data_IF_016318665319
#
_entry.id   IF_016318665319
#
_cell.length_a   1.000
_cell.length_b   1.000
_cell.length_c   1.000
_cell.angle_alpha   90.00
_cell.angle_beta   90.00
_cell.angle_gamma   90.00
#
_symmetry.space_group_name_H-M   'P 1'
#
loop_
_entity.id
_entity.type
_entity.pdbx_description
1 polymer ?
#
# COMPACT_ATOMS: atom_id res chain seq x y z
N UNK A 1 -6.84 15.39 -20.28
CA UNK A 1 -7.07 13.89 -19.48
C UNK A 1 -8.74 14.70 -19.39
N UNK A 2 -9.44 13.48 -20.03
CA UNK A 2 -10.82 12.64 -20.12
C UNK A 2 -10.94 12.68 -19.18
N UNK A 3 -11.88 12.89 -17.87
CA UNK A 3 -12.81 12.80 -17.06
C UNK A 3 -14.36 11.62 -17.60
N UNK A 4 -14.13 10.57 -18.19
CA UNK A 4 -14.50 9.68 -18.98
C UNK A 4 -14.37 8.67 -18.48
N UNK A 5 -15.55 7.51 -18.71
CA UNK A 5 -15.21 6.35 -18.25
C UNK A 5 -14.84 5.40 -19.51
N UNK A 6 -13.71 4.41 -19.20
CA UNK A 6 -12.84 3.55 -19.90
C UNK A 6 -13.58 2.35 -20.07
N UNK A 7 -14.41 1.28 -20.70
CA UNK A 7 -14.59 0.25 -20.51
C UNK A 7 -13.36 -0.86 -20.49
N UNK A 8 -13.20 -1.33 -19.55
CA UNK A 8 -11.63 -2.11 -19.60
C UNK A 8 -12.09 -3.79 -20.05
N UNK A 9 -13.58 -3.65 -19.62
CA UNK A 9 -14.17 -5.87 -20.18
C UNK A 9 -15.69 -5.15 -20.10
N UNK A 10 -16.64 -6.17 -20.16
CA UNK A 10 -18.19 -6.15 -20.43
C UNK A 10 -18.45 -5.82 -19.08
N UNK A 11 -18.90 -4.30 -18.43
CA UNK A 11 -19.90 -4.05 -17.46
C UNK A 11 -18.35 -3.87 -16.61
N UNK A 12 -16.95 -3.73 -17.13
CA UNK A 12 -16.09 -3.22 -16.25
C UNK A 12 -15.63 -1.87 -16.36
N UNK A 13 -15.31 -0.94 -15.70
CA UNK A 13 -15.06 0.56 -15.96
C UNK A 13 -13.73 0.96 -15.52
N UNK A 14 -13.24 2.01 -15.60
CA UNK A 14 -12.21 2.33 -15.03
C UNK A 14 -12.26 4.21 -15.35
N UNK A 15 -11.98 4.97 -14.26
CA UNK A 15 -12.51 6.37 -14.51
C UNK A 15 -11.21 7.56 -14.27
N UNK A 16 -10.29 8.25 -15.48
CA UNK A 16 -9.29 8.61 -14.93
C UNK A 16 -10.15 10.12 -13.79
N UNK A 17 -9.83 10.53 -12.98
CA UNK A 17 -10.42 12.00 -12.56
C UNK A 17 -8.56 12.92 -12.96
N UNK A 18 -9.42 14.16 -12.71
CA UNK A 18 -8.21 14.89 -13.26
C UNK A 18 -6.99 15.06 -12.06
N UNK A 19 -7.69 15.33 -11.20
CA UNK A 19 -6.72 15.50 -9.76
C UNK A 19 -5.90 14.26 -9.28
N UNK A 20 -4.89 14.52 -9.02
CA UNK A 20 -3.49 13.28 -9.81
C UNK A 20 -3.40 11.89 -10.38
N UNK A 21 -4.09 12.43 -11.64
CA UNK A 21 -4.44 11.60 -12.24
C UNK A 21 -4.92 10.04 -11.75
N UNK A 22 -6.06 10.14 -10.15
CA UNK A 22 -6.27 9.16 -10.12
C UNK A 22 -7.36 8.22 -10.78
N UNK A 23 -7.20 6.88 -10.66
CA UNK A 23 -8.18 6.00 -11.40
C UNK A 23 -8.91 5.36 -10.45
N UNK A 24 -10.14 5.61 -10.63
CA UNK A 24 -11.40 4.76 -9.80
C UNK A 24 -12.48 3.64 -10.76
N UNK A 25 -12.27 3.03 -9.72
CA UNK A 25 -13.31 1.37 -10.68
C UNK A 25 -14.71 1.55 -10.43
N UNK A 26 -15.33 0.69 -11.44
CA UNK A 26 -16.43 0.22 -11.24
C UNK A 26 -16.76 -0.96 -11.93
N UNK A 27 -17.77 -1.66 -10.94
CA UNK A 27 -18.50 -3.03 -11.60
C UNK A 27 -19.40 -3.20 -11.52
N UNK A 28 -20.40 -3.72 -12.23
CA UNK A 28 -21.91 -3.92 -12.45
C UNK A 28 -22.04 -5.19 -12.85
N UNK A 29 -22.62 -5.99 -11.61
CA UNK A 29 -23.51 -7.15 -11.43
C UNK A 29 -25.18 -6.99 -12.00
N UNK A 30 -25.85 -7.51 -11.74
CA UNK A 30 -27.21 -7.97 -12.14
C UNK A 30 -28.40 -7.66 -11.18
N UNK A 31 -27.79 -7.08 -9.39
CA UNK A 31 -28.10 -6.87 -8.57
C UNK A 31 -27.77 -5.78 -8.13
N UNK A 32 -25.90 -5.23 -7.76
CA UNK A 32 -25.58 -4.79 -7.19
C UNK A 32 -24.55 -4.56 -7.88
N UNK A 33 -23.50 -3.17 -7.69
CA UNK A 33 -22.29 -2.76 -8.10
C UNK A 33 -21.28 -2.34 -7.60
N UNK A 34 -19.90 -2.64 -7.85
CA UNK A 34 -19.25 -2.37 -6.61
C UNK A 34 -18.05 -0.96 -7.26
N UNK A 35 -18.24 -0.29 -6.35
CA UNK A 35 -17.53 1.06 -6.63
C UNK A 35 -15.81 1.17 -6.22
N UNK A 36 -15.15 1.16 -6.46
CA UNK A 36 -13.77 0.99 -5.99
C UNK A 36 -13.10 2.54 -6.33
N UNK A 37 -12.69 3.15 -5.18
CA UNK A 37 -11.99 4.21 -4.74
C UNK A 37 -12.83 5.44 -4.76
N UNK A 38 -13.17 6.38 -4.40
CA UNK A 38 -13.99 7.59 -4.47
C UNK A 38 -14.04 9.03 -4.68
N UNK A 39 -12.16 9.26 -4.63
CA UNK A 39 -11.47 10.63 -5.21
C UNK A 39 -11.34 11.54 -3.48
N UNK A 40 -10.71 12.48 -4.07
CA UNK A 40 -9.91 13.10 -3.06
C UNK A 40 -11.12 13.75 -2.38
N UNK A 41 -11.93 14.08 -2.32
CA UNK A 41 -13.07 15.28 -2.07
C UNK A 41 -14.62 14.79 -2.45
N UNK A 42 -15.42 15.50 -1.06
CA UNK A 42 -17.07 15.43 -1.58
C UNK A 42 -17.41 15.41 -2.63
N UNK A 43 -16.61 16.85 -3.06
CA UNK A 43 -16.85 17.61 -4.78
C UNK A 43 -16.71 16.39 -6.37
N UNK A 44 -15.49 15.60 -5.61
CA UNK A 44 -15.02 14.59 -6.59
C UNK A 44 -16.06 13.27 -6.36
N UNK A 45 -16.23 13.09 -5.36
CA UNK A 45 -17.65 11.78 -5.19
C UNK A 45 -18.36 11.75 -5.32
N UNK A 46 -19.09 13.64 -5.49
CA UNK A 46 -20.28 13.47 -6.16
C UNK A 46 -20.21 12.98 -7.80
N UNK A 47 -18.94 14.35 -7.99
CA UNK A 47 -19.18 13.75 -9.90
C UNK A 47 -19.35 12.29 -10.00
N UNK A 48 -18.55 11.99 -8.94
CA UNK A 48 -18.35 10.52 -9.42
C UNK A 48 -19.27 9.75 -9.29
N UNK A 49 -20.44 9.42 -7.92
CA UNK A 49 -21.50 9.14 -7.72
C UNK A 49 -22.44 9.78 -9.03
N UNK A 50 -22.57 10.73 -9.20
CA UNK A 50 -23.49 11.02 -10.76
C UNK A 50 -22.59 10.20 -11.86
N UNK A 51 -21.93 10.38 -12.26
CA UNK A 51 -21.63 9.31 -13.29
C UNK A 51 -21.67 8.31 -13.30
N UNK A 52 -21.39 7.56 -12.15
CA UNK A 52 -21.51 6.45 -11.84
C UNK A 52 -23.46 5.58 -12.27
N UNK A 53 -24.43 6.86 -11.96
CA UNK A 53 -25.92 7.07 -12.43
C UNK A 53 -26.50 6.69 -13.70
N UNK A 54 -24.94 7.36 -14.68
CA UNK A 54 -24.77 7.49 -15.84
C UNK A 54 -24.87 6.02 -16.67
N UNK A 55 -24.40 5.20 -15.87
CA UNK A 55 -23.86 3.65 -16.35
C UNK A 55 -25.14 2.95 -15.54
N UNK A 56 -25.75 2.86 -14.46
CA UNK A 56 -26.30 1.94 -13.74
C UNK A 56 -27.53 2.50 -12.82
N UNK A 57 -28.42 1.99 -12.50
CA UNK A 57 -29.48 2.80 -11.25
C UNK A 57 -29.07 1.38 -10.36
N UNK A 58 -28.24 -0.02 -10.13
CA UNK A 58 -27.91 -0.81 -9.10
C UNK A 58 -27.52 -0.38 -8.11
N UNK A 59 -28.19 -1.06 -6.98
CA UNK A 59 -27.77 -0.05 -5.36
C UNK A 59 -25.77 -0.16 -5.45
N UNK A 60 -25.25 0.25 -5.05
CA UNK A 60 -23.77 0.43 -5.02
C UNK A 60 -23.39 -0.40 -3.49
N UNK A 61 -22.04 -0.90 -3.80
CA UNK A 61 -20.63 -0.84 -2.48
C UNK A 61 -19.54 -0.28 -2.93
N UNK A 62 -18.72 -0.05 -2.20
CA UNK A 62 -18.26 0.95 -2.16
C UNK A 62 -16.40 -0.27 -1.65
N UNK A 63 -15.05 0.12 -2.28
CA UNK A 63 -14.09 -0.95 -1.75
C UNK A 63 -13.54 0.27 -1.71
N UNK A 64 -12.38 0.70 -0.95
CA UNK A 64 -11.07 1.22 -0.38
C UNK A 64 -10.14 0.41 -0.94
N UNK A 65 -9.24 0.51 -1.71
CA UNK A 65 -7.81 0.02 -2.28
C UNK A 65 -7.18 0.00 -0.64
N UNK A 66 -6.77 0.90 -0.40
CA UNK A 66 -6.00 1.22 0.96
C UNK A 66 -6.43 2.86 1.39
N UNK A 67 -5.72 3.34 2.59
CA UNK A 67 -6.19 4.07 3.60
C UNK A 67 -5.83 5.71 2.68
N UNK A 68 -5.27 5.89 1.52
CA UNK A 68 -4.53 7.40 1.35
C UNK A 68 -5.89 7.87 0.70
N UNK A 69 -5.80 9.47 1.18
CA UNK A 69 -7.09 10.29 1.05
C UNK A 69 -7.46 10.64 -0.72
N UNK A 70 -7.01 10.72 -1.06
CA UNK A 70 -7.71 10.18 -2.76
C UNK A 70 -8.14 9.18 -3.26
N UNK A 71 -8.15 8.17 -1.90
CA UNK A 71 -8.73 6.81 -2.34
C UNK A 71 -10.73 7.01 -2.13
N UNK A 72 -10.80 7.29 -1.03
CA UNK A 72 -11.98 7.70 0.17
C UNK A 72 -12.17 8.83 0.59
N UNK A 73 -12.03 9.96 0.47
CA UNK A 73 -12.51 10.97 0.85
C UNK A 73 -14.00 11.66 0.06
N UNK A 74 -14.65 11.06 -1.18
CA UNK A 74 -15.33 11.71 -1.76
C UNK A 74 -16.82 10.27 -1.42
N UNK A 75 -16.21 9.48 -0.42
CA UNK A 75 -17.50 8.40 -0.04
C UNK A 75 -18.75 8.97 0.34
N UNK A 76 -18.63 10.04 1.47
CA UNK A 76 -19.73 10.84 1.62
C UNK A 76 -21.06 10.98 0.42
N UNK A 77 -20.28 11.21 -0.67
CA UNK A 77 -21.37 10.77 -2.15
C UNK A 77 -22.51 10.10 -2.20
N UNK A 78 -21.89 8.96 -1.56
CA UNK A 78 -22.40 7.63 -1.68
C UNK A 78 -23.64 6.60 -1.21
N UNK A 79 -23.49 8.13 0.16
CA UNK A 79 -24.71 7.72 1.25
C UNK A 79 -24.29 6.54 2.21
N UNK A 80 -25.48 6.12 2.72
CA UNK A 80 -24.84 4.95 3.64
C UNK A 80 -24.87 3.46 2.08
N UNK A 81 -23.83 3.04 2.66
CA UNK A 81 -23.24 1.64 1.55
C UNK A 81 -22.77 1.01 2.57
N UNK A 82 -22.70 -0.09 2.54
CA UNK A 82 -21.44 -1.16 2.53
C UNK A 82 -20.17 -0.65 1.97
N UNK A 83 -18.97 -0.48 3.15
CA UNK A 83 -17.48 0.41 2.97
C UNK A 83 -16.99 -0.83 3.16
N UNK A 84 -16.30 -1.65 2.11
CA UNK A 84 -15.31 -2.66 2.42
C UNK A 84 -13.79 -2.01 2.31
N UNK A 85 -13.06 -2.30 3.34
CA UNK A 85 -12.03 -2.27 3.46
C UNK A 85 -10.56 -3.29 4.57
N UNK A 86 -9.52 -3.04 4.55
CA UNK A 86 -8.53 -4.12 5.18
C UNK A 86 -8.42 -3.49 6.39
N UNK A 87 -8.06 -2.57 6.98
CA UNK A 87 -8.22 -1.92 8.56
C UNK A 87 -9.80 -1.32 8.84
N UNK A 88 -9.54 -1.26 9.85
CA UNK A 88 -10.70 -0.91 10.72
C UNK A 88 -11.49 0.78 10.66
N UNK A 89 -12.20 0.99 10.92
CA UNK A 89 -12.84 2.06 10.60
C UNK A 89 -12.32 3.12 11.52
N UNK A 90 -11.76 2.83 12.72
CA UNK A 90 -10.38 3.71 13.70
C UNK A 90 -9.50 4.13 13.15
N UNK A 91 -8.71 3.43 12.48
CA UNK A 91 -7.74 3.59 11.74
C UNK A 91 -8.09 4.32 10.86
N UNK A 92 -8.95 4.31 9.84
CA UNK A 92 -9.39 5.36 8.20
C UNK A 92 -9.52 6.44 9.33
N UNK A 93 -10.40 6.59 10.43
CA UNK A 93 -10.65 8.40 10.70
C UNK A 93 -9.34 9.06 11.09
N UNK A 94 -8.72 8.31 12.02
CA UNK A 94 -7.62 8.37 12.41
C UNK A 94 -6.54 9.58 11.54
N UNK A 95 -6.02 8.02 10.51
CA UNK A 95 -4.99 8.33 9.25
C UNK A 95 -5.53 9.46 8.93
N UNK A 96 -7.10 9.50 8.38
CA UNK A 96 -7.83 10.30 7.54
C UNK A 96 -7.67 11.64 8.02
N UNK A 97 -7.52 11.60 9.47
CA UNK A 97 -8.20 13.05 9.97
C UNK A 97 -6.34 13.97 9.35
N UNK A 98 -6.00 12.82 10.15
CA UNK A 98 -4.17 13.40 9.97
C UNK A 98 -3.34 13.81 8.24
N UNK A 99 -4.37 12.97 7.63
CA UNK A 99 -3.82 13.53 5.62
C UNK A 99 -4.84 14.79 5.60
N UNK A 100 -6.39 14.88 5.67
CA UNK A 100 -6.90 16.15 5.42
C UNK A 100 -6.00 17.11 6.27
N UNK A 101 -5.95 16.95 7.20
CA UNK A 101 -4.79 18.35 7.73
C UNK A 101 -3.76 18.40 6.95
N UNK A 102 -2.73 17.60 6.50
CA UNK A 102 -1.50 17.84 5.76
C UNK A 102 -1.89 17.92 4.17
N UNK A 103 -2.84 17.78 3.70
CA UNK A 103 -3.01 17.89 2.43
C UNK A 103 -3.92 19.28 2.06
N UNK A 104 -4.18 19.75 3.11
CA UNK A 104 -5.23 21.15 3.57
C UNK A 104 -4.24 22.08 3.51
N UNK A 105 -3.42 21.60 4.35
CA UNK A 105 -2.44 22.67 4.52
C UNK A 105 -1.16 22.83 2.87
N UNK A 106 -0.64 21.71 2.78
CA UNK A 106 -0.05 21.35 1.36
C UNK A 106 -0.47 22.34 0.40
N UNK A 107 -2.01 21.82 0.26
CA UNK A 107 -2.77 22.90 -1.64
C UNK A 107 -2.87 24.39 -0.76
N UNK A 108 -2.83 24.99 0.40
CA UNK A 108 -2.16 26.78 0.17
C UNK A 108 -1.18 27.24 0.69
N UNK A 109 -0.12 26.04 0.59
CA UNK A 109 1.34 26.28 0.36
C UNK A 109 1.46 26.18 -1.21
N UNK A 110 0.20 25.56 -1.89
CA UNK A 110 0.91 25.53 -3.68
C UNK A 110 -0.17 26.68 -4.10
N UNK A 111 -0.54 27.54 -3.20
CA UNK A 111 -1.61 28.76 -3.44
C UNK A 111 -3.39 27.91 -4.04
N UNK A 112 -3.49 26.65 -4.13
CA UNK A 112 -4.68 26.22 -3.85
C UNK A 112 -5.90 26.29 -3.14
N UNK A 113 -5.68 27.21 -2.87
CA UNK A 113 -7.23 27.45 -1.37
C UNK A 113 -8.03 26.95 -1.52
N UNK A 114 -8.92 27.07 -2.98
CA UNK A 114 -9.98 25.88 -3.18
C UNK A 114 -9.64 24.93 -2.95
N UNK A 115 -8.93 24.15 -3.26
CA UNK A 115 -8.87 22.44 -3.08
C UNK A 115 -8.31 22.30 -1.62
N UNK A 116 -8.04 23.01 -1.19
CA UNK A 116 -7.87 22.93 0.74
C UNK A 116 -8.81 22.91 1.16
N UNK A 117 -9.90 23.75 0.67
CA UNK A 117 -10.97 24.21 1.06
C UNK A 117 -11.80 22.55 0.98
N UNK A 118 -12.00 22.23 -0.23
CA UNK A 118 -12.75 21.00 -0.79
C UNK A 118 -12.47 19.86 -0.06
N UNK A 119 -11.22 19.48 0.13
CA UNK A 119 -10.23 18.10 1.06
C UNK A 119 -10.94 18.30 2.56
N UNK A 120 -10.36 19.57 3.07
CA UNK A 120 -10.60 19.94 4.68
C UNK A 120 -12.32 19.65 4.87
N UNK A 121 -13.41 19.36 3.89
CA UNK A 121 -14.47 19.86 3.75
C UNK A 121 -15.00 18.41 4.19
N UNK A 122 -14.43 17.27 3.12
CA UNK A 122 -14.41 16.02 3.09
C UNK A 122 -15.14 15.48 4.34
N UNK A 123 -16.32 14.84 4.53
CA UNK A 123 -16.88 14.07 5.67
C UNK A 123 -15.89 12.65 5.61
N UNK A 124 -15.23 12.21 6.00
CA UNK A 124 -14.65 10.53 6.21
C UNK A 124 -16.15 10.12 7.05
N UNK A 125 -15.88 9.01 5.80
CA UNK A 125 -16.91 7.68 5.91
C UNK A 125 -15.71 6.89 6.28
N UNK A 126 -16.40 5.87 7.71
CA UNK A 126 -15.40 4.76 8.38
C UNK A 126 -15.64 3.68 6.91
N UNK A 127 -15.02 2.60 6.92
CA UNK A 127 -15.41 1.36 6.58
C UNK A 127 -15.77 0.81 7.85
N UNK A 128 -17.32 -0.01 7.26
CA UNK A 128 -18.30 -0.89 7.99
C UNK A 128 -17.88 -2.69 7.83
N UNK A 129 -17.55 -2.67 6.56
CA UNK A 129 -17.24 -4.53 6.25
C UNK A 129 -15.75 -4.77 6.21
N UNK A 130 -14.88 -5.86 6.41
CA UNK A 130 -13.71 -5.74 7.11
C UNK A 130 -12.98 -6.83 6.00
N UNK A 131 -12.11 -6.89 5.83
CA UNK A 131 -11.72 -7.67 4.41
C UNK A 131 -10.43 -8.58 5.23
N UNK A 132 -10.57 -9.52 5.36
CA UNK A 132 -9.63 -10.21 5.79
C UNK A 132 -9.30 -11.82 4.92
N UNK A 133 -7.83 -11.37 4.38
CA UNK A 133 -7.55 -12.51 3.56
C UNK A 133 -7.97 -12.57 2.47
N UNK A 134 -9.33 -13.25 2.16
CA UNK A 134 -9.82 -12.57 0.46
C UNK A 134 -11.35 -13.01 0.97
N UNK A 135 -12.36 -11.68 0.01
CA UNK A 135 -13.50 -12.08 0.23
C UNK A 135 -14.18 -12.13 -1.30
N UNK A 136 -15.22 -12.94 -1.55
CA UNK A 136 -15.89 -12.96 -2.86
C UNK A 136 -17.39 -12.36 -2.42
N UNK A 137 -17.47 -11.67 -3.69
CA UNK A 137 -19.06 -10.59 -3.26
C UNK A 137 -19.26 -10.83 -4.88
N UNK A 138 -20.75 -11.58 -4.37
CA UNK A 138 -21.60 -11.63 -5.52
C UNK A 138 -22.34 -10.47 -5.56
N UNK A 139 -22.07 -9.91 -7.46
CA UNK A 139 -22.94 -8.61 -7.31
C UNK A 139 -24.33 -8.88 -8.38
N UNK A 140 -24.64 -10.18 -8.37
CA UNK A 140 -25.52 -10.95 -9.45
C UNK A 140 -25.39 -10.90 -10.65
N UNK A 141 -24.96 -12.59 -10.58
CA UNK A 141 -24.37 -13.20 -11.47
C UNK A 141 -23.02 -12.82 -12.37
N UNK A 142 -22.42 -12.24 -11.21
CA UNK A 142 -20.64 -11.69 -11.06
C UNK A 142 -20.32 -11.65 -10.26
N UNK A 143 -18.81 -12.37 -9.78
CA UNK A 143 -18.42 -12.46 -8.15
C UNK A 143 -17.03 -11.51 -8.42
N UNK A 144 -16.90 -10.65 -7.41
CA UNK A 144 -15.51 -9.72 -7.26
C UNK A 144 -14.88 -10.38 -6.12
N UNK A 145 -14.08 -10.53 -6.08
CA UNK A 145 -12.77 -11.05 -4.75
C UNK A 145 -12.20 -9.67 -4.34
N UNK A 146 -12.27 -9.24 -3.21
CA UNK A 146 -11.44 -8.75 -2.28
C UNK A 146 -10.44 -8.90 -1.86
N UNK A 147 -9.23 -9.28 -2.19
CA UNK A 147 -7.95 -9.52 -1.51
C UNK A 147 -7.51 -8.45 -0.71
N UNK A 148 -6.51 -8.77 0.24
CA UNK A 148 -5.54 -8.59 0.63
C UNK A 148 -4.57 -8.46 0.96
N UNK A 149 -3.91 -7.46 0.62
CA UNK A 149 -2.07 -8.09 -0.09
C UNK A 149 -0.96 -8.15 1.09
N UNK A 150 -1.18 -7.56 1.92
CA UNK A 150 -0.36 -7.39 3.14
C UNK A 150 0.74 -6.13 2.83
N UNK A 151 1.86 -6.57 3.47
CA UNK A 151 2.90 -4.99 3.44
C UNK A 151 2.87 -4.73 1.68
N UNK A 152 2.82 -3.56 1.39
CA UNK A 152 3.93 -3.17 0.29
C UNK A 152 3.51 -1.78 0.12
N UNK A 153 2.07 -0.83 -0.61
CA UNK A 153 2.20 0.15 -0.85
C UNK A 153 1.78 1.00 0.47
N UNK A 154 1.36 0.62 0.60
CA UNK A 154 0.46 0.24 2.37
C UNK A 154 1.03 -0.70 3.66
N UNK A 155 0.39 -0.61 4.79
CA UNK A 155 -0.06 -1.44 5.59
C UNK A 155 -1.41 -2.26 5.59
N UNK A 156 -2.41 -1.44 4.20
CA UNK A 156 -3.73 -1.96 4.45
C UNK A 156 -4.28 -2.22 2.85
N UNK A 157 -3.65 -2.85 1.69
CA UNK A 157 -3.81 -2.56 0.94
C UNK A 157 -3.97 -3.77 0.26
N UNK A 158 -5.44 -3.86 -0.39
CA UNK A 158 -6.25 -4.37 -0.91
C UNK A 158 -6.26 -4.27 -2.73
N UNK A 159 -6.68 -5.64 -3.56
CA UNK A 159 -6.82 -5.65 -5.00
C UNK A 159 -8.27 -5.81 -4.96
N UNK A 160 -8.74 -5.77 -6.14
CA UNK A 160 -10.32 -6.35 -6.24
C UNK A 160 -9.65 -6.52 -7.56
N UNK A 161 -10.37 -8.45 -7.64
CA UNK A 161 -10.51 -9.09 -9.10
C UNK A 161 -11.60 -9.07 -9.32
N UNK A 162 -11.97 -9.70 -10.83
CA UNK A 162 -13.40 -9.77 -12.01
C UNK A 162 -12.81 -10.53 -12.48
N UNK A 163 -12.71 -12.11 -12.31
CA UNK A 163 -12.34 -13.36 -12.63
C UNK A 163 -12.61 -13.33 -13.77
N UNK A 164 -13.90 -13.66 -14.27
CA UNK A 164 -14.72 -13.84 -15.37
C UNK A 164 -13.93 -13.17 -16.33
N UNK A 165 -13.65 -11.89 -15.79
CA UNK A 165 -12.99 -10.21 -17.20
C UNK A 165 -11.71 -10.59 -17.11
N UNK A 166 -11.32 -11.36 -16.11
CA UNK A 166 -9.67 -10.90 -16.50
C UNK A 166 -9.39 -10.03 -16.17
N UNK A 167 -9.72 -8.55 -14.89
CA UNK A 167 -9.33 -7.17 -14.90
C UNK A 167 -8.66 -7.68 -13.40
N UNK A 168 -8.17 -7.08 -12.90
CA UNK A 168 -7.16 -6.37 -11.98
C UNK A 168 -7.23 -5.11 -11.62
N UNK A 169 -7.96 -4.47 -10.41
CA UNK A 169 -7.73 -3.16 -9.80
C UNK A 169 -6.78 -3.20 -8.61
N UNK A 170 -5.73 -2.72 -8.84
CA UNK A 170 -4.53 -2.82 -8.21
C UNK A 170 -4.13 -1.69 -6.76
N UNK A 171 -5.03 -0.90 -7.54
CA UNK A 171 -4.25 1.23 -7.09
C UNK A 171 -3.33 1.44 -7.01
N UNK A 172 -2.82 1.72 -5.57
CA UNK A 172 -1.59 2.53 -6.29
C UNK A 172 0.05 1.21 -5.93
N UNK A 173 -0.73 0.09 -5.74
CA UNK A 173 0.32 -0.69 -5.87
C UNK A 173 1.18 -1.52 -7.34
N UNK A 174 0.43 -0.40 -8.09
CA UNK A 174 0.86 -0.49 -9.87
C UNK A 174 0.57 1.08 -9.68
N UNK A 175 1.31 1.81 -10.62
CA UNK A 175 1.23 3.37 -11.20
C UNK A 175 1.58 3.84 -12.27
N UNK A 176 0.73 4.91 -12.99
CA UNK A 176 1.26 4.81 -14.33
C UNK A 176 1.13 6.13 -14.43
N UNK A 177 0.42 7.16 -14.14
CA UNK A 177 0.61 8.60 -13.92
C UNK A 177 1.39 9.45 -13.13
N UNK A 178 2.13 8.54 -12.51
CA UNK A 178 2.99 9.40 -11.75
C UNK A 178 4.36 8.16 -11.13
N UNK A 179 5.29 8.40 -10.63
CA UNK A 179 6.38 7.61 -10.11
C UNK A 179 6.14 6.84 -8.94
N UNK A 180 5.92 5.36 -8.61
CA UNK A 180 4.98 5.10 -7.54
C UNK A 180 5.72 5.91 -6.30
N UNK A 181 4.56 6.18 -4.79
CA UNK A 181 4.64 6.95 -3.68
C UNK A 181 5.52 5.69 -2.48
N UNK A 182 6.72 5.74 -2.43
CA UNK A 182 7.33 5.22 -1.31
C UNK A 182 6.84 5.94 0.47
N UNK A 183 6.36 6.90 0.36
CA UNK A 183 6.14 7.25 2.13
C UNK A 183 5.45 6.88 2.73
N UNK A 184 4.35 5.62 2.89
CA UNK A 184 4.13 4.95 3.86
C UNK A 184 4.31 3.24 3.53
N UNK A 185 5.14 3.34 1.92
CA UNK A 185 5.43 1.84 1.65
C UNK A 185 6.37 1.13 2.57
N UNK A 186 6.21 0.19 1.88
CA UNK A 186 7.03 -1.35 2.35
C UNK A 186 8.16 -1.80 1.50
N UNK A 187 9.43 -1.24 0.87
CA UNK A 187 10.04 -1.28 -0.15
C UNK A 187 10.62 -2.80 -0.32
N UNK A 188 10.75 -3.68 0.70
CA UNK A 188 11.45 -4.73 0.59
C UNK A 188 10.32 -5.96 0.34
N UNK A 189 9.12 -5.62 0.52
CA UNK A 189 7.98 -6.99 1.06
C UNK A 189 7.21 -6.55 -0.65
N UNK A 190 7.15 -5.05 -1.03
CA UNK A 190 6.30 -4.51 -1.88
C UNK A 190 6.49 -5.46 -3.34
N UNK A 191 7.95 -5.63 -3.54
CA UNK A 191 7.71 -6.65 -5.39
C UNK A 191 7.01 -7.45 -5.40
N UNK A 192 7.01 -8.02 -4.13
CA UNK A 192 7.03 -10.05 -3.82
C UNK A 192 5.13 -9.71 -3.96
N UNK A 193 4.82 -8.60 -3.16
CA UNK A 193 3.45 -8.88 -3.35
C UNK A 193 2.45 -8.71 -4.74
N UNK A 194 3.28 -7.26 -5.39
CA UNK A 194 2.65 -7.73 -6.88
C UNK A 194 2.97 -8.67 -7.95
N UNK A 195 4.50 -9.49 -7.56
CA UNK A 195 5.13 -10.82 -7.92
C UNK A 195 3.67 -11.90 -7.66
N UNK A 196 2.96 -12.13 -6.60
CA UNK A 196 1.98 -12.91 -5.85
C UNK A 196 0.57 -12.67 -7.21
N UNK A 197 0.41 -11.19 -6.83
CA UNK A 197 -0.68 -10.74 -7.98
C UNK A 197 -0.71 -11.02 -9.54
N UNK A 198 0.82 -11.00 -10.01
CA UNK A 198 0.83 -11.14 -11.44
C UNK A 198 0.95 -12.63 -11.42
N UNK A 199 1.15 -13.48 -10.56
CA UNK A 199 0.78 -14.84 -10.73
C UNK A 199 -0.90 -15.41 -11.21
N UNK A 200 -2.09 -14.40 -11.41
CA UNK A 200 -2.90 -14.93 -11.78
C UNK A 200 -3.14 -14.29 -13.25
N UNK A 201 -2.16 -13.74 -13.51
CA UNK A 201 -2.22 -13.37 -15.53
C UNK A 201 -3.46 -12.38 -15.70
N UNK A 202 -3.70 -11.18 -14.83
CA UNK A 202 -4.76 -10.70 -15.57
C UNK A 202 -4.32 -9.97 -16.59
N UNK A 203 -6.00 -9.90 -17.45
CA UNK A 203 -5.51 -9.50 -18.81
C UNK A 203 -5.53 -7.78 -18.66
N UNK A 204 -6.35 -7.09 -17.82
CA UNK A 204 -6.24 -5.99 -17.79
C UNK A 204 -5.57 -5.04 -16.28
N UNK A 205 -5.26 -4.26 -16.23
CA UNK A 205 -5.02 -4.21 -14.70
C UNK A 205 -5.14 -2.59 -14.66
N UNK A 206 -5.50 -1.98 -13.69
CA UNK A 206 -6.23 -0.95 -13.57
C UNK A 206 -5.38 -0.15 -12.40
N UNK A 207 -4.50 0.69 -12.53
CA UNK A 207 -3.52 0.99 -11.66
C UNK A 207 -4.62 1.97 -10.34
N UNK A 208 -3.94 2.56 -9.72
CA UNK A 208 -4.32 3.47 -8.40
C UNK A 208 -4.33 5.03 -9.35
N UNK A 209 -3.13 5.11 -10.35
CA UNK A 209 -2.98 6.30 -10.79
C UNK A 209 -2.80 5.99 -12.31
N UNK A 210 -3.48 7.13 -13.47
CA UNK A 210 -2.99 7.10 -14.66
C UNK A 210 -4.21 6.09 -15.69
N UNK A 211 -3.61 5.56 -16.78
CA UNK A 211 -4.17 4.74 -17.92
C UNK A 211 -4.19 3.32 -17.29
N UNK A 212 -5.13 2.51 -17.96
CA UNK A 212 -4.93 0.65 -17.29
C UNK A 212 -3.87 0.06 -18.46
N UNK A 213 -3.57 -0.55 -18.00
CA UNK A 213 -2.34 -1.14 -18.68
C UNK A 213 -2.66 -2.63 -19.17
N UNK A 214 -2.05 -3.39 -19.71
CA UNK A 214 -1.94 -4.76 -19.80
C UNK A 214 -0.73 -5.90 -19.12
N UNK A 215 -0.94 -6.90 -18.51
CA UNK A 215 -0.26 -7.87 -18.05
C UNK A 215 1.51 -7.77 -17.69
N UNK A 216 1.82 -7.23 -19.51
CA UNK A 216 2.87 -6.93 -19.35
C UNK A 216 3.91 -5.64 -18.68
N UNK A 217 2.65 -4.41 -19.28
CA UNK A 217 3.49 -3.05 -18.19
C UNK A 217 3.87 -3.31 -16.98
N UNK A 218 2.68 -4.21 -16.56
CA UNK A 218 2.05 -4.79 -14.84
C UNK A 218 3.80 -5.48 -13.84
N UNK A 219 3.96 -6.14 -15.39
CA UNK A 219 5.17 -6.89 -15.41
C UNK A 219 6.51 -6.31 -15.40
N UNK A 220 6.48 -5.00 -16.24
CA UNK A 220 7.80 -4.23 -16.37
C UNK A 220 7.85 -3.48 -15.09
N UNK A 221 6.70 -2.81 -14.60
CA UNK A 221 6.57 -1.78 -13.01
C UNK A 221 7.46 -3.03 -12.32
N UNK A 222 6.73 -3.98 -11.59
CA UNK A 222 7.14 -5.01 -10.87
C UNK A 222 8.67 -5.28 -10.72
N UNK A 223 9.15 -5.36 -12.11
CA UNK A 223 10.59 -5.78 -11.68
C UNK A 223 11.09 -3.88 -11.89
N UNK A 224 10.65 -3.02 -12.13
CA UNK A 224 11.12 -1.27 -11.48
C UNK A 224 11.23 -1.27 -10.11
N UNK A 225 9.92 -2.19 -9.53
CA UNK A 225 10.03 -2.16 -7.67
C UNK A 225 11.26 -3.38 -7.30
N UNK A 226 11.30 -4.30 -7.59
CA UNK A 226 12.07 -5.18 -7.27
C UNK A 226 13.37 -4.24 -7.64
N UNK A 227 14.21 -3.29 -8.67
CA UNK A 227 14.91 -2.94 -8.76
C UNK A 227 15.30 -2.16 -7.36
N UNK A 228 14.15 -1.27 -7.17
CA UNK A 228 14.25 -0.55 -5.81
C UNK A 228 14.76 -1.08 -4.55
N UNK A 229 14.39 -2.45 -4.39
CA UNK A 229 13.88 -3.09 -3.11
C UNK A 229 15.93 -3.52 -3.43
N UNK A 230 16.39 -4.43 -4.44
CA UNK A 230 18.00 -4.73 -4.73
C UNK A 230 18.72 -3.07 -4.12
N UNK A 231 18.63 -1.93 -4.55
CA UNK A 231 18.74 -1.03 -4.25
C UNK A 231 18.87 -0.52 -2.97
N UNK A 232 17.43 -0.48 -1.91
CA UNK A 232 17.72 -0.16 -0.54
C UNK A 232 18.70 -1.04 -0.04
N UNK A 233 19.07 -3.19 -0.22
CA UNK A 233 19.49 -3.60 0.12
C UNK A 233 21.10 -3.37 0.07
N UNK A 234 21.66 -3.09 -1.30
CA UNK A 234 22.98 -2.90 -1.57
C UNK A 234 23.31 -1.52 -1.02
N UNK A 235 22.41 -0.52 -0.51
CA UNK A 235 22.68 0.86 0.15
C UNK A 235 23.40 -0.06 1.63
N UNK A 236 22.11 -0.83 2.14
CA UNK A 236 22.23 -1.44 3.32
C UNK A 236 23.48 -2.02 3.85
N UNK A 237 23.76 -3.06 2.53
CA UNK A 237 25.32 -3.55 2.86
C UNK A 237 26.58 -2.43 2.03
N UNK A 238 26.42 -1.65 1.85
CA UNK A 238 27.67 -0.25 1.90
C UNK A 238 28.51 -0.79 0.30
N UNK A 239 27.52 -1.46 -0.52
CA UNK A 239 28.06 -1.88 -2.19
C UNK A 239 27.84 -0.40 -2.85
N UNK A 240 26.52 0.63 -2.41
CA UNK A 240 26.40 1.96 -3.12
C UNK A 240 26.05 2.68 -2.13
N UNK A 241 26.72 4.06 -2.30
CA UNK A 241 26.10 4.93 -1.76
C UNK A 241 24.45 5.17 -2.32
N UNK A 242 23.30 5.92 -1.36
CA UNK A 242 22.72 6.76 -1.66
C UNK A 242 22.25 7.78 -2.99
N UNK A 243 23.41 8.46 -3.34
CA UNK A 243 23.55 8.84 -4.32
C UNK A 243 23.40 8.12 -5.55
N UNK A 244 24.97 7.09 -5.71
CA UNK A 244 24.79 6.65 -6.84
C UNK A 244 23.27 5.63 -7.07
N UNK A 245 22.36 5.34 -6.28
CA UNK A 245 21.47 4.48 -6.16
C UNK A 245 20.54 5.40 -6.85
N UNK A 246 20.40 6.53 -5.97
CA UNK A 246 19.54 7.44 -6.69
C UNK A 246 19.81 7.88 -8.07
N UNK A 247 21.01 7.92 -8.46
CA UNK A 247 21.21 7.99 -9.79
C UNK A 247 20.81 7.06 -11.08
N UNK A 248 21.18 5.88 -10.30
CA UNK A 248 20.90 4.63 -11.27
C UNK A 248 20.07 3.89 -11.12
N UNK A 249 19.19 4.44 -10.46
CA UNK A 249 17.13 3.45 -10.06
C UNK A 249 16.36 3.66 -11.11
N UNK A 250 15.41 3.18 -11.54
CA UNK A 250 14.44 2.96 -12.28
C UNK A 250 13.60 4.20 -12.18
N UNK A 251 13.08 4.76 -11.37
CA UNK A 251 12.62 6.35 -10.75
C UNK A 251 13.50 7.54 -10.73
N UNK A 252 13.32 8.75 -10.77
CA UNK A 252 13.42 9.78 -10.63
C UNK A 252 14.24 9.84 -9.39
N UNK A 253 15.47 10.42 -8.99
CA UNK A 253 15.92 10.48 -8.16
C UNK A 253 15.33 10.80 -6.46
N UNK A 254 14.55 11.82 -6.86
CA UNK A 254 13.97 12.32 -5.54
C UNK A 254 12.73 10.98 -5.58
N UNK A 255 12.70 10.12 -5.77
CA UNK A 255 11.51 8.12 -5.41
C UNK A 255 12.85 7.70 -4.74
N UNK A 256 13.65 7.49 -5.78
CA UNK A 256 14.73 6.50 -4.68
C UNK A 256 15.15 7.02 -3.72
N UNK A 257 15.04 8.34 -3.50
CA UNK A 257 15.12 8.76 -2.13
C UNK A 257 14.78 8.83 -1.22
N UNK A 258 13.36 8.74 -1.19
CA UNK A 258 12.15 8.32 -0.41
C UNK A 258 11.88 6.96 0.04
N UNK A 259 12.23 6.39 -0.51
CA UNK A 259 12.40 4.64 -1.13
C UNK A 259 13.48 4.68 0.53
N UNK A 260 14.74 4.78 -0.16
CA UNK A 260 15.95 4.62 0.79
C UNK A 260 15.46 5.36 1.98
N UNK A 261 14.84 6.28 2.58
CA UNK A 261 14.38 6.82 3.89
C UNK A 261 13.82 6.04 4.25
N UNK A 262 12.54 5.51 3.52
CA UNK A 262 11.67 4.83 4.52
C UNK A 262 12.26 3.16 4.71
N UNK A 263 12.87 2.26 3.54
CA UNK A 263 13.71 1.57 4.23
C UNK A 263 13.97 1.72 5.41
N UNK A 264 15.21 3.21 5.33
CA UNK A 264 15.58 3.18 7.04
C UNK A 264 15.01 3.03 8.23
N UNK A 265 13.48 3.89 8.01
CA UNK A 265 12.84 3.65 9.22
C UNK A 265 12.46 2.77 9.64
N UNK A 266 12.19 1.42 8.53
CA UNK A 266 11.29 0.43 8.39
C UNK A 266 12.85 -0.64 9.38
N UNK A 267 14.07 -0.12 8.82
CA UNK A 267 15.20 -0.93 9.34
C UNK A 267 15.48 -0.92 11.05
N UNK A 268 15.37 -2.29 11.20
CA UNK A 268 15.86 -1.87 13.53
C UNK A 268 17.14 -0.88 13.42
N UNK A 269 17.52 -0.28 14.38
CA UNK A 269 19.04 0.87 14.40
C UNK A 269 20.13 -0.48 14.25
N UNK A 270 21.21 -0.50 13.70
CA UNK A 270 22.35 -1.26 14.04
C UNK A 270 22.15 -1.31 15.66
N UNK A 271 22.63 -2.94 15.35
CA UNK A 271 23.03 -2.86 17.38
C UNK A 271 24.31 -2.49 17.60
N UNK A 272 24.14 -1.66 18.74
CA UNK A 272 25.29 -0.76 19.22
C UNK A 272 26.89 -1.90 18.95
N UNK A 273 27.41 -0.84 18.55
CA UNK A 273 28.72 -1.40 18.56
C UNK A 273 29.16 -2.21 19.89
N UNK A 274 29.53 -3.09 19.93
CA UNK A 274 30.07 -3.67 20.73
C UNK A 274 31.08 -3.02 22.03
N UNK A 275 30.87 -2.47 23.14
CA UNK A 275 31.61 -1.90 24.05
C UNK A 275 33.05 -2.27 24.22
N UNK A 276 33.84 -1.27 23.69
CA UNK A 276 35.36 -1.41 23.58
C UNK A 276 35.86 -2.36 24.33
N UNK A 277 36.18 -3.82 23.91
CA UNK A 277 36.62 -4.64 24.39
C UNK A 277 37.83 -3.92 25.94
N UNK A 278 37.20 -3.93 27.00
CA UNK A 278 38.02 -3.59 28.43
C UNK A 278 39.30 -4.45 28.28
N UNK A 279 40.62 -3.55 28.23
CA UNK A 279 42.07 -4.18 28.27
C UNK A 279 41.82 -5.68 29.38
N UNK A 280 42.54 -6.76 28.59
CA UNK A 280 42.23 -7.78 29.65
C UNK A 280 42.75 -7.94 30.83
N UNK A 281 41.83 -7.82 31.70
CA UNK A 281 42.69 -8.05 33.33
C UNK A 281 43.61 -8.90 33.49
N UNK A 282 44.42 -8.52 34.22
CA UNK A 282 45.39 -9.54 34.64
C UNK A 282 44.97 -11.17 34.70
N UNK A 283 45.74 -12.00 34.82
CA UNK A 283 44.98 -13.38 34.84
C UNK A 283 45.25 -13.18 36.45
N UNK A 284 44.02 -13.94 37.23
CA UNK A 284 44.23 -13.92 38.51
C UNK A 284 45.78 -14.74 38.67
N UNK A 285 45.81 -14.56 40.44
CA UNK A 285 47.10 -15.59 40.73
C UNK A 285 46.25 -16.60 41.18
N UNK A 286 46.90 -18.43 40.68
CA UNK A 286 46.91 -19.75 41.01
C UNK A 286 46.38 -19.90 42.70
N UNK A 287 45.22 -19.59 42.88
CA UNK A 287 45.05 -20.81 44.05
C UNK A 287 45.39 -22.40 43.84
N UNK A 288 46.24 -22.53 45.17
CA UNK A 288 46.51 -24.31 45.53
C UNK A 288 45.86 -24.49 46.26
N UNK A 289 45.07 -25.93 45.97
CA UNK A 289 43.71 -26.00 47.29
C UNK A 289 44.56 -27.40 47.13
N UNK A 290 45.09 -27.81 48.03
CA UNK A 290 45.46 -29.63 48.88
C UNK A 290 44.34 -30.21 49.19
N UNK A 291 43.73 -30.83 48.85
CA UNK A 291 42.66 -31.77 49.38
C UNK A 291 43.44 -32.98 49.95
N UNK A 292 43.43 -33.09 51.54
CA UNK A 292 43.18 -34.48 52.16
C UNK A 292 42.27 -35.57 51.80
N UNK A 293 42.71 -36.74 50.98
CA UNK A 293 41.89 -37.99 51.19
C UNK A 293 42.00 -38.78 52.36
N UNK A 294 41.18 -38.56 53.58
CA UNK A 294 40.79 -39.73 54.22
C UNK A 294 40.37 -40.71 53.24
N UNK A 295 41.54 -41.72 53.49
CA UNK A 295 41.50 -43.22 53.03
C UNK A 295 41.12 -43.85 54.27
N UNK A 296 40.32 -44.59 55.06
CA UNK A 296 39.78 -45.31 55.87
C UNK A 296 39.89 -46.72 55.25
N UNK A 297 41.47 -47.61 55.76
CA UNK A 297 40.95 -49.02 55.57
C UNK A 297 40.83 -49.76 56.88
N UNK A 298 39.78 -50.67 56.73
CA UNK A 298 39.51 -51.61 57.63
C UNK A 298 40.25 -52.42 57.60
N UNK A 299 40.96 -53.04 58.68
CA UNK A 299 41.88 -54.28 58.60
C UNK A 299 41.78 -54.54 59.74
N UNK A 300 40.24 -55.53 60.47
CA UNK A 300 40.18 -56.49 61.36
C UNK A 300 41.20 -57.72 61.17
N UNK A 301 42.16 -58.15 62.08
CA UNK A 301 42.41 -59.68 62.12
C UNK A 301 41.38 -60.66 62.93
#
# INVERSE_FOLDING_TARGET
MSDRWIEVADRVWARRLEELDQTVGLVVGDECALVIDTGVSADAGFALATAVRELTDRPWQIAYTHDHFDHWFGTAAFGESAVWAVADGAHYVAFGDAQRQKWAAKYRLDGREEDARRIGASRLVPPNCRVQGAVGLDLGGRTVVLRQVGLAHSDNDMVVEVPDAGVLFAGDLLEEGAPPSYDSAFPLEWPRAVEYLLGWKPRTVVPGHGEPGDYWWARAQARDLAEVARLCAEVAQGFLTEDEAAEHGPFPPATIRTALARWRELAPPAPAAPPAEAAPAAPPAPTVVYEVFDYQIDLRP
#
